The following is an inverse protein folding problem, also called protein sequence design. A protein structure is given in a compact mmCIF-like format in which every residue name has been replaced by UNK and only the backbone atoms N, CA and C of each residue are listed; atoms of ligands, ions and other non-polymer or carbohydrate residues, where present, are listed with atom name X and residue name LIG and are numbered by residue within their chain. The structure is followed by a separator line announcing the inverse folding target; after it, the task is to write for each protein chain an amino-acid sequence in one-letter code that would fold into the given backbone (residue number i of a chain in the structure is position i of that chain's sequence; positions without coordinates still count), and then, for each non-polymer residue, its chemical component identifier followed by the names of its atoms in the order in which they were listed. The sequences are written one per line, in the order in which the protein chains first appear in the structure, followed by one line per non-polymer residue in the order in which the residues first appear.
data_IF_303659092130
#
_entry.id   IF_303659092130
#
_cell.length_a   1.000
_cell.length_b   1.000
_cell.length_c   1.000
_cell.angle_alpha   90.00
_cell.angle_beta   90.00
_cell.angle_gamma   90.00
#
_symmetry.space_group_name_H-M   'P 1'
#
loop_
_entity.id
_entity.type
_entity.pdbx_description
1 polymer ?
#
# COMPACT_ATOMS: atom_id res chain seq x y z
N UNK A 1 -37.60 10.15 -41.63
CA UNK A 1 -36.56 9.59 -42.78
C UNK A 1 -36.14 8.37 -41.60
N UNK A 2 -36.32 7.50 -42.13
CA UNK A 2 -36.37 6.23 -41.06
C UNK A 2 -34.68 5.91 -41.22
N UNK A 3 -33.83 5.56 -40.40
CA UNK A 3 -32.88 4.65 -40.43
C UNK A 3 -32.42 3.77 -38.99
N UNK A 4 -32.78 2.50 -39.76
CA UNK A 4 -32.63 1.38 -38.42
C UNK A 4 -31.50 1.21 -37.60
N UNK A 5 -31.95 0.69 -36.15
CA UNK A 5 -30.42 0.01 -35.31
C UNK A 5 -30.06 -1.00 -36.20
N UNK A 6 -29.01 -1.57 -35.66
CA UNK A 6 -28.44 -2.43 -35.96
C UNK A 6 -26.61 -2.66 -35.48
N UNK A 7 -26.51 -3.63 -34.87
CA UNK A 7 -24.79 -3.97 -34.68
C UNK A 7 -24.48 -3.57 -33.67
N UNK A 8 -24.98 -4.06 -32.46
CA UNK A 8 -23.94 -3.93 -31.18
C UNK A 8 -23.20 -5.12 -30.52
N UNK A 9 -22.01 -5.29 -31.46
CA UNK A 9 -20.89 -6.16 -31.45
C UNK A 9 -19.62 -5.59 -31.57
N UNK A 10 -18.50 -5.41 -30.59
CA UNK A 10 -17.09 -5.49 -30.99
C UNK A 10 -17.18 -3.47 -30.87
N UNK A 11 -16.87 -3.04 -29.52
CA UNK A 11 -15.77 -2.37 -29.31
C UNK A 11 -15.41 -2.21 -27.85
N UNK A 12 -14.67 -2.93 -27.08
CA UNK A 12 -14.07 -2.98 -26.41
C UNK A 12 -13.04 -1.50 -25.98
N UNK A 13 -13.67 -0.65 -25.61
CA UNK A 13 -13.09 0.52 -25.30
C UNK A 13 -12.09 0.26 -23.83
N UNK A 14 -10.88 0.15 -24.41
CA UNK A 14 -10.05 0.00 -23.45
C UNK A 14 -9.86 1.13 -22.09
N UNK A 15 -9.90 0.77 -20.67
CA UNK A 15 -9.48 1.45 -19.97
C UNK A 15 -8.29 3.04 -20.65
N UNK A 16 -8.32 3.92 -20.46
CA UNK A 16 -7.28 5.05 -21.11
C UNK A 16 -6.28 5.16 -19.47
N UNK A 17 -5.34 4.15 -19.89
CA UNK A 17 -4.53 4.26 -19.09
C UNK A 17 -3.39 5.86 -19.01
N UNK A 18 -3.85 6.65 -19.01
CA UNK A 18 -3.58 8.22 -18.85
C UNK A 18 -3.21 8.55 -17.28
N UNK A 19 -4.26 8.51 -16.40
CA UNK A 19 -4.27 8.57 -15.62
C UNK A 19 -3.93 7.66 -14.35
N UNK A 20 -3.29 6.52 -14.82
CA UNK A 20 -2.38 5.47 -13.61
C UNK A 20 -0.55 5.15 -14.46
N UNK A 21 -0.83 6.82 -15.43
CA UNK A 21 0.73 6.45 -15.77
C UNK A 21 1.92 7.45 -15.35
N UNK A 22 2.96 6.68 -14.33
CA UNK A 22 3.90 8.07 -14.31
C UNK A 22 4.99 7.71 -15.24
N UNK A 23 5.14 8.14 -15.99
CA UNK A 23 6.28 7.77 -16.53
C UNK A 23 7.52 7.82 -16.55
N UNK A 24 7.99 6.56 -16.94
CA UNK A 24 9.62 5.91 -16.19
C UNK A 24 10.20 6.63 -17.53
N UNK A 25 10.99 7.96 -17.33
CA UNK A 25 12.55 8.29 -17.84
C UNK A 25 13.44 6.79 -17.00
N UNK A 26 13.95 5.85 -17.68
CA UNK A 26 15.25 5.34 -16.97
C UNK A 26 16.43 6.39 -17.75
N UNK A 27 17.02 6.74 -16.51
CA UNK A 27 18.95 7.17 -16.86
C UNK A 27 19.32 6.44 -15.37
N UNK A 28 20.14 5.42 -16.20
CA UNK A 28 20.80 4.61 -14.90
C UNK A 28 21.68 5.46 -14.23
N UNK A 29 21.35 5.08 -12.92
CA UNK A 29 22.19 6.37 -11.69
C UNK A 29 22.23 5.53 -10.56
N UNK A 30 23.18 4.49 -10.38
CA UNK A 30 23.01 3.90 -9.17
C UNK A 30 22.99 5.08 -7.60
N UNK A 31 21.55 5.59 -7.71
CA UNK A 31 22.02 5.57 -5.81
C UNK A 31 21.48 4.59 -5.20
N UNK A 32 22.51 4.01 -4.34
CA UNK A 32 21.58 3.01 -3.66
C UNK A 32 21.10 4.29 -2.13
N UNK A 33 20.04 3.79 -1.97
CA UNK A 33 19.50 4.67 -0.59
C UNK A 33 20.13 3.53 0.50
N UNK A 34 20.75 4.34 0.42
CA UNK A 34 21.45 3.76 2.46
C UNK A 34 20.88 4.30 2.81
N UNK A 35 19.92 4.03 3.79
CA UNK A 35 19.20 4.20 5.08
C UNK A 35 20.08 5.13 5.57
N UNK A 36 20.21 5.84 5.38
CA UNK A 36 20.42 6.96 6.58
C UNK A 36 20.15 6.74 7.96
N UNK A 37 20.65 6.36 9.10
CA UNK A 37 20.33 6.55 10.03
C UNK A 37 19.84 7.88 10.71
N UNK A 38 18.45 8.35 11.17
CA UNK A 38 17.86 9.38 11.54
C UNK A 38 18.97 10.21 12.19
N UNK A 39 19.68 11.12 11.47
CA UNK A 39 20.46 12.67 12.11
C UNK A 39 19.09 13.64 12.23
N UNK A 40 19.16 13.92 13.36
CA UNK A 40 18.44 14.94 14.02
C UNK A 40 17.76 16.13 13.27
N UNK A 41 16.95 15.81 12.04
CA UNK A 41 16.22 17.04 10.98
C UNK A 41 16.74 18.35 11.64
N UNK A 42 17.05 19.31 10.90
CA UNK A 42 17.33 20.66 11.90
C UNK A 42 15.48 21.42 11.38
N UNK A 43 15.35 21.51 12.78
CA UNK A 43 13.84 21.99 12.59
C UNK A 43 13.97 23.42 12.03
N UNK A 44 13.35 23.72 11.06
CA UNK A 44 13.14 25.27 10.02
C UNK A 44 13.09 26.17 11.52
N UNK A 45 13.64 27.40 10.82
CA UNK A 45 13.00 28.38 12.14
C UNK A 45 11.14 28.69 12.00
N UNK A 46 10.61 29.18 13.39
CA UNK A 46 9.18 28.74 13.74
C UNK A 46 8.88 30.68 12.92
N UNK A 47 8.47 30.57 12.05
CA UNK A 47 7.65 31.54 10.45
C UNK A 47 6.74 32.17 11.94
N UNK A 48 6.09 33.57 11.85
CA UNK A 48 5.21 34.41 12.28
C UNK A 48 4.64 34.94 10.90
N UNK A 49 3.42 34.66 10.88
CA UNK A 49 2.46 35.50 9.34
C UNK A 49 2.23 36.23 10.43
N UNK A 50 1.64 37.79 9.49
CA UNK A 50 1.10 38.74 10.23
C UNK A 50 0.14 39.09 9.24
N UNK A 51 -0.63 39.53 9.86
CA UNK A 51 -1.92 40.55 8.53
C UNK A 51 -1.55 41.00 7.67
N UNK A 52 -0.20 41.96 7.60
CA UNK A 52 0.17 42.46 6.25
C UNK A 52 0.61 41.82 5.44
N UNK A 53 0.06 42.03 4.18
CA UNK A 53 0.41 41.09 2.63
C UNK A 53 1.78 40.80 2.70
N UNK A 54 3.01 41.68 3.14
CA UNK A 54 4.17 41.80 2.90
C UNK A 54 5.15 40.64 3.78
N UNK A 55 3.95 39.52 4.09
CA UNK A 55 4.66 38.45 4.83
C UNK A 55 5.62 37.77 4.06
N UNK A 56 6.93 37.95 3.12
CA UNK A 56 7.78 37.41 2.23
C UNK A 56 8.48 35.87 3.06
N UNK A 57 7.97 34.52 3.24
CA UNK A 57 8.74 33.82 3.36
C UNK A 57 9.99 33.51 2.62
N UNK A 58 11.19 34.04 3.55
CA UNK A 58 12.37 33.74 3.37
C UNK A 58 12.88 32.00 3.60
N UNK A 59 12.31 31.64 3.75
CA UNK A 59 12.52 30.07 4.29
C UNK A 59 12.45 29.23 3.37
N UNK A 60 13.83 28.26 3.02
CA UNK A 60 13.62 27.27 1.96
C UNK A 60 12.43 26.57 2.31
N UNK A 61 11.75 25.73 1.37
CA UNK A 61 10.54 24.81 1.26
C UNK A 61 10.85 23.47 2.15
N UNK A 62 12.24 23.31 2.51
CA UNK A 62 12.15 21.66 3.33
C UNK A 62 12.21 22.83 4.60
N UNK A 63 12.67 23.24 4.53
CA UNK A 63 12.74 23.84 5.84
C UNK A 63 11.65 24.07 6.85
N UNK A 64 10.46 24.92 5.24
CA UNK A 64 9.39 25.18 6.17
C UNK A 64 8.25 23.91 6.13
N UNK A 65 8.44 22.67 5.38
CA UNK A 65 7.47 21.56 5.64
C UNK A 65 8.33 20.83 6.86
N UNK A 66 9.24 20.91 7.22
CA UNK A 66 9.82 20.56 8.10
C UNK A 66 9.17 21.07 9.60
N UNK A 67 9.27 21.75 10.09
CA UNK A 67 8.25 22.60 11.12
C UNK A 67 7.34 22.65 11.35
N UNK A 68 6.38 21.60 12.02
CA UNK A 68 5.19 21.32 12.60
C UNK A 68 4.39 22.42 12.70
N UNK A 69 5.06 23.71 13.56
CA UNK A 69 4.20 24.66 13.82
C UNK A 69 4.26 25.59 13.05
N UNK A 70 5.10 25.58 12.11
CA UNK A 70 5.44 26.64 10.91
C UNK A 70 4.19 26.37 10.21
N UNK A 71 3.78 24.98 9.62
CA UNK A 71 2.42 24.66 8.75
C UNK A 71 1.26 24.36 9.17
N UNK A 72 1.10 24.66 10.39
CA UNK A 72 0.20 25.19 11.37
C UNK A 72 -0.72 26.05 11.17
N UNK A 73 0.11 26.64 11.50
CA UNK A 73 0.42 28.54 11.86
C UNK A 73 -0.16 28.55 10.52
N UNK A 74 0.47 28.82 9.20
CA UNK A 74 0.09 28.95 8.06
C UNK A 74 -1.05 28.37 7.45
N UNK A 75 -1.55 26.68 7.72
CA UNK A 75 -3.00 26.59 7.80
C UNK A 75 -4.08 27.38 8.14
N UNK A 76 -3.54 27.93 9.58
CA UNK A 76 -4.56 29.09 10.10
C UNK A 76 -4.72 30.02 9.40
N UNK A 77 -3.72 30.80 9.38
CA UNK A 77 -3.34 31.78 8.60
C UNK A 77 -4.02 32.46 6.89
N UNK A 78 -4.31 31.12 6.27
CA UNK A 78 -4.53 30.87 4.44
C UNK A 78 -5.68 30.53 4.80
N UNK A 79 -6.64 30.31 6.30
CA UNK A 79 -8.20 30.05 6.60
C UNK A 79 -8.57 31.30 6.58
N UNK A 80 -7.97 32.34 7.61
CA UNK A 80 -8.02 33.54 7.74
C UNK A 80 -8.28 34.40 6.76
N UNK A 81 -7.08 34.34 6.01
CA UNK A 81 -7.14 35.37 4.71
C UNK A 81 -8.62 35.08 3.87
N UNK A 82 -9.04 33.52 3.60
CA UNK A 82 -9.88 33.00 2.77
C UNK A 82 -10.95 33.33 3.21
N UNK A 83 -11.49 33.72 4.35
CA UNK A 83 -12.78 33.61 5.09
C UNK A 83 -13.32 35.58 5.29
N UNK A 84 -11.80 36.24 5.37
CA UNK A 84 -12.13 37.42 4.95
C UNK A 84 -12.35 37.82 3.46
N UNK A 85 -11.88 37.41 2.89
CA UNK A 85 -12.45 37.64 1.75
C UNK A 85 -13.92 36.90 1.07
N UNK A 86 -14.44 36.12 1.87
CA UNK A 86 -15.93 35.60 1.66
C UNK A 86 -15.58 34.05 1.09
N UNK A 87 -14.81 33.20 1.61
CA UNK A 87 -14.79 32.13 1.05
C UNK A 87 -14.90 30.90 2.77
N UNK A 88 -15.50 29.61 2.51
CA UNK A 88 -15.32 29.14 3.40
C UNK A 88 -14.59 28.24 3.94
N UNK A 89 -13.69 28.53 4.91
CA UNK A 89 -12.77 27.70 5.08
C UNK A 89 -13.23 26.14 6.10
N UNK A 90 -12.49 25.13 5.92
CA UNK A 90 -12.85 24.29 6.79
C UNK A 90 -11.38 23.29 6.85
N UNK A 91 -11.12 22.99 8.52
CA UNK A 91 -9.99 22.75 8.46
C UNK A 91 -10.04 20.69 8.94
N UNK A 92 -9.34 20.26 8.38
CA UNK A 92 -9.05 18.81 8.66
C UNK A 92 -8.32 18.74 10.31
N UNK A 93 -8.77 17.43 10.92
CA UNK A 93 -7.88 17.43 11.92
C UNK A 93 -6.55 16.68 11.20
N UNK A 94 -7.13 15.53 10.18
CA UNK A 94 -5.20 15.26 9.83
C UNK A 94 -5.47 14.98 8.22
N UNK A 95 -5.86 14.25 7.25
CA UNK A 95 -6.02 14.38 5.81
C UNK A 95 -7.25 15.01 5.60
N UNK A 96 -6.86 15.98 4.53
CA UNK A 96 -8.29 16.73 4.12
C UNK A 96 -8.99 15.93 2.63
N UNK A 97 -8.26 14.95 2.48
CA UNK A 97 -9.19 14.31 1.30
C UNK A 97 -10.71 13.82 1.44
N UNK A 98 -10.80 13.26 2.72
CA UNK A 98 -12.27 12.69 2.86
C UNK A 98 -12.82 14.16 3.18
N UNK A 99 -12.45 14.87 4.01
CA UNK A 99 -13.21 16.61 3.95
C UNK A 99 -13.46 16.81 2.80
N UNK A 100 -12.78 17.07 2.15
CA UNK A 100 -13.14 17.61 0.31
C UNK A 100 -14.05 17.03 -0.06
N UNK A 101 -14.01 15.34 -0.63
CA UNK A 101 -14.52 14.80 -0.79
C UNK A 101 -16.69 14.88 -0.37
N UNK A 102 -16.30 14.90 0.74
CA UNK A 102 -18.01 14.37 1.90
C UNK A 102 -18.46 16.13 1.44
N UNK A 103 -17.85 17.32 1.90
CA UNK A 103 -18.04 18.52 1.80
C UNK A 103 -18.65 18.70 0.08
N UNK A 104 -17.59 18.12 -1.31
CA UNK A 104 -18.09 17.91 -2.47
C UNK A 104 -19.79 17.90 -2.76
N UNK A 105 -19.77 16.40 -1.90
CA UNK A 105 -20.84 15.61 -1.88
C UNK A 105 -21.74 16.47 -1.68
N UNK A 106 -21.91 16.58 -0.35
CA UNK A 106 -22.68 17.50 0.29
C UNK A 106 -23.76 19.00 -0.23
N UNK A 107 -22.09 19.75 -0.74
CA UNK A 107 -22.63 20.75 -1.51
C UNK A 107 -23.14 20.34 -3.17
N UNK A 108 -23.17 19.36 -3.79
CA UNK A 108 -23.86 19.16 -4.86
C UNK A 108 -25.26 18.90 -4.30
N UNK A 109 -25.56 17.84 -3.27
CA UNK A 109 -26.52 17.68 -3.03
C UNK A 109 -27.61 19.17 -2.18
N UNK A 110 -26.93 19.45 -1.27
CA UNK A 110 -27.51 20.87 -0.94
C UNK A 110 -28.16 21.55 -1.90
N UNK A 111 -27.17 22.43 -2.71
CA UNK A 111 -27.45 23.43 -3.76
C UNK A 111 -28.07 22.93 -5.10
N UNK A 112 -28.09 21.22 -5.03
CA UNK A 112 -28.61 21.03 -6.36
C UNK A 112 -28.30 21.77 -7.82
N UNK A 113 -26.99 21.84 -7.63
CA UNK A 113 -25.71 22.39 -8.59
C UNK A 113 -24.71 21.60 -8.82
N UNK A 114 -24.16 21.42 -10.35
CA UNK A 114 -22.90 21.49 -10.75
C UNK A 114 -21.83 21.27 -9.56
N UNK A 115 -21.18 20.64 -9.20
CA UNK A 115 -19.95 20.79 -7.79
C UNK A 115 -18.35 20.64 -8.12
N UNK A 116 -18.09 21.86 -9.31
CA UNK A 116 -16.46 20.99 -8.66
C UNK A 116 -15.24 20.99 -8.12
N UNK A 117 -14.34 19.95 -8.02
CA UNK A 117 -13.70 19.86 -7.22
C UNK A 117 -12.12 19.96 -7.69
N UNK A 118 -11.28 20.61 -7.13
CA UNK A 118 -9.98 20.93 -8.01
C UNK A 118 -8.90 20.13 -7.44
N UNK A 119 -8.47 19.26 -7.91
CA UNK A 119 -7.02 18.31 -7.32
C UNK A 119 -6.70 17.43 -8.18
N UNK A 120 -5.60 16.93 -7.86
CA UNK A 120 -4.31 16.07 -8.61
C UNK A 120 -4.71 14.62 -7.94
N UNK A 121 -5.24 14.54 -6.53
CA UNK A 121 -4.75 13.19 -5.83
C UNK A 121 -5.47 12.24 -6.53
N UNK A 122 -4.94 10.94 -6.42
CA UNK A 122 -5.51 9.67 -6.72
C UNK A 122 -6.35 9.51 -4.85
N UNK A 123 -5.98 10.23 -4.37
CA UNK A 123 -6.98 9.39 -3.15
C UNK A 123 -8.57 10.10 -3.01
N UNK A 124 -8.50 11.37 -3.30
CA UNK A 124 -9.45 12.43 -3.83
C UNK A 124 -10.88 11.71 -4.59
N UNK A 125 -9.77 11.18 -5.77
CA UNK A 125 -10.65 10.52 -7.10
C UNK A 125 -11.53 9.52 -6.47
N UNK A 126 -11.00 8.38 -5.99
CA UNK A 126 -11.67 7.29 -4.98
C UNK A 126 -12.75 7.91 -3.89
N UNK A 127 -12.57 8.74 -2.96
CA UNK A 127 -13.54 9.15 -2.32
C UNK A 127 -14.44 10.05 -2.87
N UNK A 128 -14.01 10.86 -3.98
CA UNK A 128 -15.37 11.34 -4.64
C UNK A 128 -16.44 9.89 -5.22
N UNK A 129 -15.57 8.83 -5.62
CA UNK A 129 -16.50 7.83 -6.30
C UNK A 129 -17.43 6.96 -5.62
N UNK A 130 -16.55 7.27 -4.29
CA UNK A 130 -17.06 6.45 -3.26
C UNK A 130 -18.60 6.90 -2.31
N UNK A 131 -18.28 7.75 -2.20
CA UNK A 131 -18.92 9.07 -1.37
C UNK A 131 -19.87 9.70 -2.33
N UNK A 132 -20.02 9.56 -3.44
CA UNK A 132 -21.45 10.09 -4.63
C UNK A 132 -22.97 9.34 -4.47
N UNK A 133 -23.40 10.66 -4.39
CA UNK A 133 -25.25 10.33 -4.21
C UNK A 133 -25.15 10.05 -5.97
N UNK A 134 -25.87 8.90 -6.54
CA UNK A 134 -26.23 8.89 -7.40
C UNK A 134 -27.64 9.85 -8.08
N UNK A 135 -28.63 10.44 -6.90
CA UNK A 135 -29.21 11.38 -7.09
C UNK A 135 -29.25 12.95 -7.47
N UNK A 136 -27.77 13.04 -6.70
CA UNK A 136 -27.19 14.35 -7.25
C UNK A 136 -27.13 14.65 -8.66
N UNK A 137 -27.10 16.14 -8.92
CA UNK A 137 -26.44 16.97 -9.85
C UNK A 137 -25.44 17.12 -10.01
N UNK A 138 -23.89 16.85 -11.60
CA UNK A 138 -23.15 16.40 -11.50
C UNK A 138 -21.89 17.23 -10.53
N UNK A 139 -20.88 15.71 -10.21
CA UNK A 139 -19.59 16.07 -9.48
C UNK A 139 -18.76 15.76 -10.73
N UNK A 140 -17.76 16.81 -10.32
CA UNK A 140 -16.53 16.96 -11.72
C UNK A 140 -15.05 17.23 -10.59
N UNK A 141 -14.54 16.34 -11.02
CA UNK A 141 -12.74 16.51 -10.56
C UNK A 141 -12.63 17.33 -11.62
N UNK A 142 -11.79 18.25 -11.63
CA UNK A 142 -10.75 19.42 -12.66
C UNK A 142 -8.88 19.50 -12.16
N UNK A 143 -8.45 18.98 -12.72
CA UNK A 143 -6.74 18.89 -12.47
C UNK A 143 -6.95 20.79 -12.78
N UNK A 144 -5.94 21.19 -12.31
CA UNK A 144 -5.22 22.56 -12.39
C UNK A 144 -4.55 23.07 -13.28
N UNK A 145 -3.95 21.61 -14.02
CA UNK A 145 -2.84 21.31 -15.19
C UNK A 145 -3.46 22.18 -16.55
N UNK A 146 -3.05 23.02 -17.00
CA UNK A 146 -3.36 23.60 -18.20
C UNK A 146 -3.39 22.59 -19.71
N UNK A 147 -2.39 21.56 -19.33
CA UNK A 147 -1.45 20.58 -20.84
C UNK A 147 -2.01 19.36 -21.19
N UNK A 148 -2.82 18.59 -19.96
CA UNK A 148 -3.72 17.69 -20.02
C UNK A 148 -5.02 17.43 -20.77
N UNK A 149 -5.40 16.23 -21.46
CA UNK A 149 -5.88 16.03 -22.08
C UNK A 149 -7.37 15.39 -22.10
N UNK A 150 -7.40 15.66 -20.33
CA UNK A 150 -8.93 14.92 -19.64
C UNK A 150 -8.68 16.67 -18.54
N UNK A 151 -9.25 17.27 -19.03
CA UNK A 151 -9.52 18.35 -18.01
C UNK A 151 -10.68 18.16 -17.11
N UNK A 152 -11.32 17.55 -17.12
CA UNK A 152 -12.22 17.35 -16.02
C UNK A 152 -12.46 16.04 -16.46
N UNK A 153 -12.98 15.53 -15.24
CA UNK A 153 -13.94 13.84 -15.05
C UNK A 153 -14.82 14.31 -14.80
N UNK A 154 -16.24 13.43 -15.12
CA UNK A 154 -17.70 13.38 -14.20
C UNK A 154 -17.76 12.17 -13.23
N UNK A 155 -17.58 12.03 -12.04
CA UNK A 155 -17.70 11.45 -11.39
C UNK A 155 -19.00 10.75 -11.32
N UNK A 156 -20.17 10.99 -11.53
CA UNK A 156 -21.20 10.36 -11.81
C UNK A 156 -21.35 9.74 -13.12
N UNK A 157 -20.77 9.78 -13.94
CA UNK A 157 -20.65 9.27 -15.25
C UNK A 157 -19.83 8.19 -15.81
N UNK A 158 -18.87 7.64 -14.55
CA UNK A 158 -18.44 7.14 -14.56
C UNK A 158 -18.97 5.28 -14.73
N UNK A 159 -18.14 4.34 -15.38
CA UNK A 159 -18.68 2.87 -15.26
C UNK A 159 -18.66 2.14 -14.30
N UNK A 160 -17.94 2.34 -13.13
CA UNK A 160 -17.44 1.93 -12.02
C UNK A 160 -18.32 1.61 -10.99
N UNK A 161 -19.63 1.80 -10.85
CA UNK A 161 -20.89 2.21 -10.35
C UNK A 161 -20.28 1.07 -8.84
N UNK A 162 -20.77 0.11 -9.93
CA UNK A 162 -21.14 -1.31 -9.20
C UNK A 162 -19.98 -1.49 -8.29
N UNK A 163 -18.56 -1.33 -8.11
CA UNK A 163 -17.71 -1.55 -6.80
C UNK A 163 -17.45 -0.29 -5.99
N UNK A 164 -17.85 0.81 -6.18
CA UNK A 164 -17.87 1.88 -5.62
C UNK A 164 -17.28 2.05 -4.23
N UNK A 165 -18.54 1.15 -3.60
CA UNK A 165 -18.27 1.08 -2.36
C UNK A 165 -16.80 -0.01 -1.81
N UNK A 166 -16.40 -0.82 -2.59
CA UNK A 166 -15.21 -0.77 -2.44
C UNK A 166 -13.67 -0.79 -3.21
N UNK A 167 -13.67 0.74 -3.82
CA UNK A 167 -12.81 1.43 -3.83
C UNK A 167 -11.82 1.44 -2.64
N UNK A 168 -12.24 2.43 -1.98
CA UNK A 168 -11.50 2.36 -0.09
C UNK A 168 -10.32 1.18 -0.03
N UNK A 169 -11.29 -0.28 -0.02
CA UNK A 169 -9.77 -1.28 0.13
C UNK A 169 -9.13 -1.50 -1.39
N UNK A 170 -9.66 -1.18 -2.12
CA UNK A 170 -8.98 -1.78 -3.91
C UNK A 170 -7.81 -0.82 -3.51
N UNK A 171 -7.82 0.20 -3.59
CA UNK A 171 -6.78 1.30 -3.49
C UNK A 171 -6.22 1.18 -2.59
N UNK A 172 -6.68 1.45 -1.30
CA UNK A 172 -5.64 1.04 0.12
C UNK A 172 -4.95 -0.26 0.01
N UNK A 173 -5.10 -1.23 -0.29
CA UNK A 173 -4.56 -2.86 -0.42
C UNK A 173 -3.63 -2.80 -1.53
N UNK A 174 -3.52 -2.04 -2.74
CA UNK A 174 -2.73 -2.06 -3.48
C UNK A 174 -1.68 -0.48 -3.49
N UNK A 175 -1.48 -0.03 -2.18
CA UNK A 175 -0.81 0.80 -1.74
C UNK A 175 -1.48 2.75 -2.66
N UNK A 176 -1.83 3.35 -0.84
CA UNK A 176 -1.92 5.32 -1.10
C UNK A 176 -0.82 5.44 -0.17
N UNK A 177 -0.83 6.33 0.52
CA UNK A 177 0.02 7.51 0.93
C UNK A 177 0.35 6.55 2.27
N UNK A 178 -0.67 6.26 2.95
CA UNK A 178 -0.46 5.32 4.13
C UNK A 178 -0.10 3.84 4.12
N UNK A 179 -0.80 3.62 2.91
CA UNK A 179 0.01 2.21 2.78
C UNK A 179 0.80 1.51 1.91
N UNK A 180 1.81 0.93 1.79
CA UNK A 180 2.72 -0.22 1.05
C UNK A 180 2.05 -0.33 0.18
N UNK A 181 2.53 -0.68 -1.13
CA UNK A 181 2.14 -1.58 -2.20
C UNK A 181 3.30 -2.87 -2.61
N UNK A 182 2.20 -4.12 -2.77
CA UNK A 182 2.78 -5.24 -3.42
C UNK A 182 3.99 -5.09 -4.44
N UNK A 183 5.50 -4.74 -4.54
CA UNK A 183 6.11 -4.83 -5.61
C UNK A 183 5.85 -5.85 -6.67
N UNK A 184 5.50 -4.97 -8.12
CA UNK A 184 5.54 -6.13 -9.24
C UNK A 184 3.79 -6.55 -9.35
N UNK A 185 3.07 -6.08 -8.43
CA UNK A 185 1.07 -6.34 -8.79
C UNK A 185 1.16 -4.36 -9.64
N UNK A 186 -0.11 -5.40 -10.58
CA UNK A 186 -0.44 -4.29 -11.44
C UNK A 186 -1.35 -3.64 -11.02
N UNK A 187 -1.56 -2.41 -10.85
CA UNK A 187 -2.52 -1.63 -9.99
C UNK A 187 -4.32 -1.59 -10.72
N UNK A 188 -4.43 -2.87 -11.65
CA UNK A 188 -5.61 -3.30 -12.42
C UNK A 188 -5.98 -4.75 -11.74
N UNK A 189 -4.91 -5.31 -11.05
CA UNK A 189 -5.35 -6.28 -10.64
C UNK A 189 -5.81 -6.63 -9.81
N UNK A 190 -6.44 -5.71 -8.47
CA UNK A 190 -7.34 -6.08 -7.25
C UNK A 190 -8.76 -5.57 -7.97
N UNK A 191 -9.09 -4.94 -8.76
CA UNK A 191 -9.87 -4.61 -9.94
C UNK A 191 -10.79 -5.85 -10.80
N UNK A 192 -9.98 -6.62 -11.18
CA UNK A 192 -10.01 -7.80 -11.62
C UNK A 192 -10.19 -8.79 -10.86
N UNK A 193 -9.36 -9.15 -9.36
CA UNK A 193 -9.74 -10.02 -8.16
C UNK A 193 -10.68 -9.82 -8.07
N UNK A 194 -11.55 -8.68 -7.47
CA UNK A 194 -12.18 -8.35 -7.08
C UNK A 194 -14.07 -8.90 -7.53
N UNK A 195 -13.71 -9.18 -9.05
CA UNK A 195 -14.90 -10.01 -10.33
C UNK A 195 -14.63 -11.68 -10.34
N UNK A 196 -13.79 -11.85 -9.79
CA UNK A 196 -12.90 -13.60 -10.03
C UNK A 196 -12.55 -14.30 -8.95
N UNK A 197 -12.34 -13.33 -7.53
CA UNK A 197 -12.11 -14.51 -6.64
C UNK A 197 -13.04 -13.59 -5.38
N UNK A 198 -14.09 -14.53 -5.27
CA UNK A 198 -15.57 -14.70 -3.90
C UNK A 198 -14.71 -13.89 -2.68
N UNK A 199 -13.76 -14.89 -2.44
CA UNK A 199 -12.80 -14.87 -1.01
C UNK A 199 -12.39 -13.24 -0.99
N UNK A 200 -11.56 -12.91 -2.25
CA UNK A 200 -11.10 -11.34 -2.21
C UNK A 200 -12.20 -10.48 -2.08
N UNK A 201 -13.48 -10.59 -2.77
CA UNK A 201 -14.35 -9.78 -2.61
C UNK A 201 -14.87 -9.77 -1.28
N UNK A 202 -15.52 -10.98 -0.44
CA UNK A 202 -15.81 -11.14 0.95
C UNK A 202 -14.71 -10.41 1.95
N UNK A 203 -13.10 -10.16 1.56
CA UNK A 203 -12.31 -9.61 2.50
C UNK A 203 -12.76 -7.96 2.29
N UNK A 204 -12.98 -7.47 0.50
CA UNK A 204 -13.15 -6.29 -0.04
C UNK A 204 -14.49 -5.71 1.23
N UNK A 205 -15.79 -6.32 1.03
CA UNK A 205 -17.16 -6.27 1.76
C UNK A 205 -16.71 -5.90 3.15
N UNK A 206 -16.07 -7.09 3.95
CA UNK A 206 -15.98 -7.00 5.37
C UNK A 206 -15.11 -5.48 5.54
N UNK A 207 -13.49 -5.39 4.84
CA UNK A 207 -13.25 -3.76 4.92
C UNK A 207 -13.97 -2.80 4.66
N UNK A 208 -14.88 -2.49 4.14
CA UNK A 208 -15.81 -1.65 3.78
C UNK A 208 -16.94 -1.52 4.62
N UNK A 209 -17.02 -2.13 5.30
CA UNK A 209 -18.56 -2.20 6.55
C UNK A 209 -18.35 -0.92 7.57
N UNK A 210 -19.16 -0.44 7.71
CA UNK A 210 -19.38 1.09 8.49
C UNK A 210 -19.49 0.47 9.89
N UNK A 211 -18.96 1.20 10.74
CA UNK A 211 -19.21 0.81 12.67
C UNK A 211 -19.25 -0.59 13.07
N UNK A 212 -18.72 -1.24 12.48
CA UNK A 212 -18.12 -2.80 13.10
C UNK A 212 -16.91 -2.76 13.56
N UNK A 213 -16.63 -3.35 14.97
CA UNK A 213 -15.53 -3.17 15.17
C UNK A 213 -15.08 -4.87 15.37
N UNK A 214 -14.53 -4.85 13.76
CA UNK A 214 -13.96 -6.33 13.74
C UNK A 214 -12.59 -6.56 14.42
N UNK A 215 -12.78 -7.50 15.24
CA UNK A 215 -11.39 -8.63 16.17
C UNK A 215 -10.22 -8.16 14.95
N UNK A 216 -9.44 -8.20 15.32
CA UNK A 216 -8.08 -8.27 14.79
C UNK A 216 -8.13 -9.52 13.88
N UNK A 217 -8.70 -10.59 14.80
CA UNK A 217 -8.18 -11.71 14.00
C UNK A 217 -8.92 -12.38 12.54
N UNK A 218 -10.35 -11.33 12.40
CA UNK A 218 -10.97 -11.50 11.34
C UNK A 218 -10.27 -10.38 10.02
N UNK A 219 -9.35 -9.44 10.18
CA UNK A 219 -8.73 -8.79 9.30
C UNK A 219 -7.64 -9.39 9.15
N UNK A 220 -6.90 -10.08 10.28
CA UNK A 220 -6.06 -11.33 9.91
C UNK A 220 -6.37 -12.44 8.75
N UNK A 221 -7.52 -12.69 8.68
CA UNK A 221 -7.94 -13.41 7.27
C UNK A 221 -7.84 -12.49 6.08
N UNK A 222 -7.93 -11.46 5.99
CA UNK A 222 -6.81 -10.21 5.19
C UNK A 222 -6.03 -10.72 4.35
N UNK A 223 -4.79 -11.40 5.24
CA UNK A 223 -3.56 -11.99 4.61
C UNK A 223 -3.80 -12.86 3.86
N UNK A 224 -4.37 -13.57 3.25
CA UNK A 224 -4.74 -14.17 2.05
C UNK A 224 -5.24 -13.65 1.10
N UNK A 225 -5.43 -12.39 1.13
CA UNK A 225 -6.14 -11.24 -0.20
C UNK A 225 -4.42 -10.90 -0.85
N UNK A 226 -3.28 -10.59 0.36
CA UNK A 226 -2.12 -10.13 -0.30
C UNK A 226 -1.04 -11.28 -1.18
N UNK A 227 -1.53 -12.28 -0.42
CA UNK A 227 -0.96 -13.96 -1.05
C UNK A 227 -1.69 -14.19 -2.74
N UNK A 228 -3.23 -13.84 -2.27
CA UNK A 228 -4.22 -13.79 -3.67
C UNK A 228 -3.36 -13.20 -5.16
N UNK A 229 -3.11 -11.97 -4.39
CA UNK A 229 -2.44 -10.52 -5.62
C UNK A 229 -1.23 -11.08 -6.09
N UNK A 230 -0.41 -12.42 -5.59
CA UNK A 230 0.98 -12.39 -6.11
C UNK A 230 0.62 -14.10 -6.64
N UNK A 231 -0.54 -14.59 -6.69
CA UNK A 231 -0.78 -15.64 -7.91
C UNK A 231 0.03 -17.16 -6.82
N UNK A 232 -0.05 -16.80 -5.60
CA UNK A 232 0.44 -18.11 -4.93
C UNK A 232 -0.92 -18.77 -4.77
N UNK A 233 -0.98 -20.13 -5.33
CA UNK A 233 -2.21 -21.08 -5.53
C UNK A 233 -1.62 -21.84 -4.30
N UNK A 234 -2.92 -21.86 -3.35
CA UNK A 234 -3.00 -22.83 -2.21
C UNK A 234 -2.91 -22.05 -0.99
N UNK A 235 -3.71 -21.95 0.23
CA UNK A 235 -4.10 -22.45 1.45
C UNK A 235 -2.25 -22.18 2.38
N UNK A 236 -2.59 -21.52 3.47
CA UNK A 236 -1.82 -21.16 4.41
C UNK A 236 -0.80 -20.12 4.34
N UNK A 237 -0.85 -19.20 5.03
CA UNK A 237 0.14 -18.14 5.68
C UNK A 237 1.32 -18.62 6.03
N UNK A 238 2.70 -18.42 5.94
CA UNK A 238 3.86 -18.75 6.12
C UNK A 238 4.40 -19.76 5.07
N UNK A 239 3.71 -20.52 5.13
CA UNK A 239 4.59 -22.02 3.92
C UNK A 239 5.08 -21.61 2.66
N UNK A 240 3.57 -21.07 2.01
CA UNK A 240 3.61 -20.39 0.76
C UNK A 240 5.15 -19.22 0.44
N UNK A 241 5.28 -18.24 1.13
CA UNK A 241 6.15 -17.72 0.94
C UNK A 241 7.94 -18.44 1.09
N UNK A 242 7.61 -18.97 2.21
CA UNK A 242 8.73 -19.86 2.24
C UNK A 242 9.33 -20.91 0.73
N UNK A 243 7.68 -21.45 0.31
CA UNK A 243 8.30 -22.23 -0.60
C UNK A 243 8.84 -21.51 -1.77
N UNK A 244 7.84 -20.33 -2.21
CA UNK A 244 8.21 -19.47 -3.10
C UNK A 244 9.67 -19.09 -3.30
N UNK A 245 10.25 -18.72 -1.94
CA UNK A 245 11.13 -18.42 -1.86
C UNK A 245 12.25 -19.77 -1.80
N UNK A 246 12.05 -21.04 -1.50
CA UNK A 246 12.85 -22.15 -2.03
C UNK A 246 13.17 -22.18 -3.33
N UNK A 247 11.84 -22.27 -4.46
CA UNK A 247 11.76 -22.12 -5.51
C UNK A 247 12.15 -21.40 -5.95
N UNK A 248 12.77 -20.17 -6.07
CA UNK A 248 13.52 -19.20 -6.88
C UNK A 248 14.96 -19.52 -6.05
N UNK A 249 15.06 -19.45 -5.63
CA UNK A 249 16.65 -19.67 -4.68
C UNK A 249 17.18 -21.28 -5.55
N UNK A 250 16.44 -22.22 -5.44
CA UNK A 250 17.09 -23.57 -6.25
C UNK A 250 17.06 -23.28 -8.07
N UNK A 251 15.87 -21.96 -8.29
CA UNK A 251 16.29 -22.42 -9.84
C UNK A 251 16.79 -21.36 -10.07
N UNK A 252 17.25 -20.57 -9.86
CA UNK A 252 18.07 -18.82 -9.81
C UNK A 252 19.75 -19.02 -9.68
N UNK A 253 20.40 -18.77 -10.62
CA UNK A 253 21.58 -18.48 -10.97
C UNK A 253 22.21 -17.59 -10.24
N UNK A 254 21.45 -16.50 -10.83
CA UNK A 254 21.60 -15.05 -9.97
C UNK A 254 21.19 -14.77 -8.62
N UNK A 255 21.58 -13.72 -7.72
CA UNK A 255 21.62 -12.93 -6.67
C UNK A 255 19.39 -13.37 -6.79
N UNK A 256 18.75 -13.44 -5.86
CA UNK A 256 17.04 -13.73 -5.69
C UNK A 256 17.07 -12.47 -5.43
N UNK A 257 16.62 -11.14 -6.12
CA UNK A 257 15.51 -10.11 -5.57
C UNK A 257 14.30 -9.78 -4.79
N UNK A 258 14.80 -10.38 -3.56
CA UNK A 258 13.33 -10.30 -1.70
C UNK A 258 12.76 -9.61 -2.27
N UNK A 259 12.49 -8.34 -3.06
CA UNK A 259 11.36 -7.55 -3.53
C UNK A 259 9.93 -8.61 -4.03
N UNK A 260 10.33 -9.42 -4.62
CA UNK A 260 9.63 -10.38 -5.94
C UNK A 260 8.99 -11.22 -5.36
N UNK A 261 9.69 -11.62 -3.81
CA UNK A 261 8.74 -12.55 -3.14
C UNK A 261 7.77 -12.21 -2.28
N UNK A 262 6.50 -12.72 -1.88
CA UNK A 262 5.37 -12.71 -1.08
C UNK A 262 5.64 -12.05 -0.08
N UNK A 263 4.75 -11.43 0.88
CA UNK A 263 5.29 -10.93 2.26
C UNK A 263 5.21 -11.88 2.88
N UNK A 264 5.99 -12.26 4.54
CA UNK A 264 5.64 -12.88 5.35
C UNK A 264 4.09 -12.81 6.16
N UNK A 265 3.84 -14.06 6.79
CA UNK A 265 2.68 -14.13 7.05
C UNK A 265 2.68 -12.60 7.87
N UNK A 266 3.61 -12.69 9.13
CA UNK A 266 3.83 -11.31 9.93
C UNK A 266 3.69 -9.98 9.35
N UNK A 267 4.18 -9.57 7.87
CA UNK A 267 4.20 -8.41 7.34
C UNK A 267 2.77 -8.09 6.17
N UNK A 268 2.34 -9.52 6.03
CA UNK A 268 1.07 -9.18 5.63
C UNK A 268 -0.51 -8.97 6.89
N UNK A 269 0.32 -9.60 7.80
CA UNK A 269 -1.31 -9.36 9.06
C UNK A 269 -0.71 -7.73 9.23
N UNK A 270 0.47 -7.32 9.50
CA UNK A 270 0.42 -5.61 9.90
C UNK A 270 -0.07 -4.59 8.64
N UNK A 271 0.28 -5.01 7.03
CA UNK A 271 -0.41 -4.64 6.04
C UNK A 271 -1.65 -4.16 6.13
N UNK A 272 -2.38 -5.44 6.80
CA UNK A 272 -4.10 -5.33 6.07
C UNK A 272 -4.51 -4.92 7.35
N UNK A 273 -3.88 -4.67 9.16
CA UNK A 273 -4.36 -3.95 10.19
C UNK A 273 -4.39 -2.08 9.20
N UNK A 274 -3.48 -1.99 8.86
CA UNK A 274 -3.29 -0.51 7.85
C UNK A 274 -3.64 -0.48 6.94
N UNK A 275 -4.21 -0.79 6.01
CA UNK A 275 -5.04 -0.77 5.17
C UNK A 275 -6.51 -0.66 5.71
N UNK A 276 -6.91 -1.59 6.57
CA UNK A 276 -8.34 -1.74 7.83
C UNK A 276 -8.78 0.01 8.08
N UNK A 277 -7.61 0.74 8.88
CA UNK A 277 -7.64 1.68 9.62
C UNK A 277 -7.51 2.59 8.37
N UNK A 278 -6.88 2.56 7.42
CA UNK A 278 -7.47 3.68 6.17
C UNK A 278 -8.73 3.67 5.62
N UNK A 279 -9.32 2.48 5.47
CA UNK A 279 -10.16 2.11 4.81
C UNK A 279 -11.76 2.98 5.65
N UNK A 280 -11.66 2.63 6.89
CA UNK A 280 -12.29 3.18 8.15
C UNK A 280 -12.23 4.36 8.02
N UNK A 281 -11.38 5.20 7.93
CA UNK A 281 -11.00 6.55 7.89
C UNK A 281 -11.95 7.43 7.16
N UNK A 282 -11.95 6.85 5.78
CA UNK A 282 -12.36 7.27 4.43
C UNK A 282 -13.75 6.91 4.71
N UNK A 283 -14.55 5.90 5.09
CA UNK A 283 -15.82 5.44 4.91
C UNK A 283 -16.74 5.67 5.63
N UNK A 284 -16.06 6.00 7.21
CA UNK A 284 -16.57 6.79 8.21
C UNK A 284 -16.01 7.48 9.44
N UNK A 285 -16.40 8.41 9.45
CA UNK A 285 -15.24 9.64 10.20
C UNK A 285 -15.21 9.68 11.90
N UNK A 286 -16.36 9.15 12.32
CA UNK A 286 -17.18 8.95 13.16
C UNK A 286 -16.78 7.77 14.11
N UNK A 287 -15.70 6.53 13.42
CA UNK A 287 -15.06 5.55 14.16
C UNK A 287 -13.76 5.87 14.62
N UNK A 288 -13.71 5.96 15.87
CA UNK A 288 -12.09 5.89 16.19
C UNK A 288 -11.82 5.12 16.06
N UNK A 289 -10.54 4.62 15.67
CA UNK A 289 -9.60 3.78 15.64
C UNK A 289 -8.44 4.44 16.04
N UNK A 290 -7.64 3.51 17.23
CA UNK A 290 -6.30 4.00 18.03
C UNK A 290 -5.11 3.38 16.89
N UNK A 291 -4.35 4.18 16.03
CA UNK A 291 -3.50 4.11 14.97
C UNK A 291 -2.49 2.64 15.76
N UNK A 292 -2.50 2.84 16.62
CA UNK A 292 -1.43 1.86 17.76
C UNK A 292 -1.87 0.17 17.77
N UNK A 293 -3.04 0.25 18.12
CA UNK A 293 -4.11 -1.23 17.43
C UNK A 293 -3.98 -1.82 16.36
N UNK A 294 -3.63 -0.99 15.24
CA UNK A 294 -4.06 -1.16 14.13
C UNK A 294 -2.77 -1.12 12.78
N UNK A 295 -1.49 -1.66 13.41
CA UNK A 295 -0.55 -1.52 12.81
C UNK A 295 0.25 -0.26 12.64
N UNK A 296 0.41 0.45 13.65
CA UNK A 296 1.41 1.50 13.62
C UNK A 296 1.91 1.58 14.98
N UNK A 297 2.94 2.58 15.27
CA UNK A 297 3.58 2.52 16.43
C UNK A 297 4.08 3.98 17.00
N UNK A 298 3.57 4.43 18.06
CA UNK A 298 4.37 5.41 18.59
C UNK A 298 5.70 5.83 18.85
N UNK A 299 6.92 6.26 17.69
CA UNK A 299 8.00 6.67 18.38
C UNK A 299 8.64 8.11 18.11
N UNK A 300 8.75 8.27 18.94
CA UNK A 300 9.32 9.88 18.89
C UNK A 300 8.45 11.31 18.93
N UNK A 301 7.04 10.62 19.36
CA UNK A 301 5.82 11.90 18.75
C UNK A 301 5.46 11.59 17.38
N UNK A 302 5.77 10.91 16.55
CA UNK A 302 5.38 10.94 15.59
C UNK A 302 4.94 8.56 15.08
N UNK A 303 3.82 8.76 14.59
CA UNK A 303 3.35 7.27 14.10
C UNK A 303 4.06 6.36 13.16
N UNK A 304 5.25 5.73 13.50
CA UNK A 304 5.42 4.94 12.10
C UNK A 304 4.93 3.21 11.98
N UNK A 305 5.10 2.93 10.96
CA UNK A 305 4.26 1.80 10.14
C UNK A 305 5.13 0.03 10.86
N UNK A 306 4.06 -0.61 11.65
CA UNK A 306 4.61 -1.80 12.35
C UNK A 306 4.74 -2.92 11.05
N UNK A 307 5.99 -2.94 10.61
CA UNK A 307 6.12 -3.64 9.20
C UNK A 307 6.20 -5.19 9.37
N UNK A 308 6.58 -5.59 10.92
CA UNK A 308 6.37 -7.35 10.84
C UNK A 308 6.88 -7.53 12.50
N UNK A 309 6.34 -7.88 13.28
CA UNK A 309 6.54 -8.63 14.50
C UNK A 309 7.71 -9.75 14.66
N UNK A 310 7.98 -10.45 13.45
CA UNK A 310 9.16 -11.30 13.32
C UNK A 310 10.32 -11.10 12.50
N UNK A 311 11.38 -11.77 13.00
CA UNK A 311 12.95 -11.10 11.71
C UNK A 311 12.38 -11.45 10.41
N UNK A 312 12.71 -10.55 9.43
CA UNK A 312 12.68 -10.22 8.33
C UNK A 312 12.92 -11.64 7.46
N UNK A 313 13.61 -12.35 7.64
CA UNK A 313 14.17 -13.82 7.50
C UNK A 313 14.32 -15.08 8.28
N UNK A 314 13.65 -16.39 8.73
CA UNK A 314 14.54 -17.15 9.11
C UNK A 314 16.14 -17.00 9.74
N UNK A 315 16.79 -17.22 10.66
CA UNK A 315 18.35 -16.96 10.98
C UNK A 315 19.28 -17.94 9.74
N UNK A 316 18.42 -19.06 9.60
CA UNK A 316 18.69 -20.23 8.69
C UNK A 316 18.88 -19.22 7.15
N UNK A 317 18.34 -18.78 6.68
CA UNK A 317 17.86 -18.18 5.15
C UNK A 317 19.13 -17.05 5.64
N UNK A 318 19.18 -15.93 6.34
CA UNK A 318 20.25 -15.03 6.45
C UNK A 318 21.65 -15.60 6.36
N UNK A 319 21.96 -17.07 6.94
CA UNK A 319 23.08 -17.69 6.76
C UNK A 319 22.91 -18.38 5.66
N UNK A 320 22.21 -18.43 4.64
CA UNK A 320 21.68 -19.79 3.33
C UNK A 320 23.37 -19.47 2.76
N UNK A 321 24.05 -20.36 2.91
CA UNK A 321 25.51 -20.31 2.17
C UNK A 321 25.36 -21.37 0.66
N UNK A 322 25.74 -20.61 -0.62
CA UNK A 322 25.62 -21.93 -1.52
C UNK A 322 27.11 -22.44 -2.05
N UNK A 323 27.18 -23.41 -2.50
CA UNK A 323 28.43 -23.58 -3.24
C UNK A 323 28.31 -23.94 -4.29
N UNK A 324 29.70 -24.21 -5.42
CA UNK A 324 28.86 -24.62 -6.58
C UNK A 324 30.38 -25.48 -6.75
N UNK A 325 30.22 -26.50 -5.95
CA UNK A 325 30.66 -27.52 -5.54
C UNK A 325 30.54 -28.45 -7.17
N UNK A 326 31.85 -28.62 -8.02
CA UNK A 326 31.82 -29.72 -9.04
C UNK A 326 31.73 -30.95 -8.47
N UNK A 327 32.60 -31.11 -7.41
CA UNK A 327 32.71 -32.21 -6.76
C UNK A 327 32.66 -32.18 -5.27
N UNK A 328 32.54 -33.62 -4.62
CA UNK A 328 32.83 -33.85 -3.09
C UNK A 328 32.77 -32.58 -1.93
N UNK A 329 31.86 -32.58 -1.19
CA UNK A 329 31.94 -31.08 -0.15
C UNK A 329 32.26 -31.14 1.09
N UNK A 330 33.80 -31.71 0.94
CA UNK A 330 34.27 -32.73 2.44
C UNK A 330 35.27 -31.44 2.56
N UNK A 331 36.00 -31.04 2.19
CA UNK A 331 36.54 -29.65 2.31
C UNK A 331 36.44 -28.33 2.45
N UNK A 332 37.45 -27.16 3.42
CA UNK A 332 36.82 -26.40 3.39
C UNK A 332 37.04 -25.59 2.32
N UNK A 333 37.22 -25.95 0.82
CA UNK A 333 37.45 -25.60 -0.31
C UNK A 333 35.71 -25.33 -0.82
N UNK A 334 34.73 -26.26 -0.30
CA UNK A 334 33.08 -26.21 0.07
C UNK A 334 33.01 -25.18 0.53
N UNK A 335 32.54 -23.87 0.32
CA UNK A 335 31.81 -22.64 0.85
C UNK A 335 31.04 -22.88 1.97
N UNK A 336 30.34 -23.79 1.69
CA UNK A 336 29.05 -24.18 2.91
C UNK A 336 30.06 -24.77 4.26
N UNK A 337 31.07 -25.60 4.12
CA UNK A 337 31.72 -26.07 4.74
C UNK A 337 32.71 -25.02 5.41
N UNK A 338 33.21 -23.83 4.87
CA UNK A 338 33.80 -23.37 5.45
C UNK A 338 33.22 -22.43 6.46
N UNK A 339 31.69 -22.14 6.00
CA UNK A 339 31.40 -21.23 7.00
C UNK A 339 29.88 -22.51 8.26
N UNK A 340 30.99 -23.74 8.43
CA UNK A 340 30.37 -24.61 9.27
C UNK A 340 28.94 -24.94 8.68
N UNK A 341 28.16 -25.27 7.16
CA UNK A 341 26.94 -25.60 7.19
C UNK A 341 27.04 -27.16 6.17
N UNK A 342 25.96 -27.40 6.23
CA UNK A 342 25.93 -28.54 5.14
C UNK A 342 25.63 -27.81 4.08
N UNK A 343 25.48 -28.85 2.96
CA UNK A 343 24.84 -28.48 1.05
C UNK A 343 24.04 -28.87 1.66
N UNK A 344 23.05 -27.68 1.11
CA UNK A 344 21.63 -28.06 1.12
C UNK A 344 21.04 -27.83 -0.64
N UNK A 345 20.18 -28.33 -0.86
CA UNK A 345 19.54 -28.22 -2.53
C UNK A 345 19.52 -27.04 -3.43
N UNK A 346 19.89 -26.05 -2.46
CA UNK A 346 20.37 -24.56 -2.97
C UNK A 346 21.62 -24.47 -3.50
N UNK A 347 22.42 -25.28 -2.78
CA UNK A 347 23.85 -25.42 -3.78
C UNK A 347 23.83 -25.81 -5.68
N UNK A 348 24.79 -25.46 -6.46
CA UNK A 348 24.75 -25.09 -7.77
C UNK A 348 24.95 -26.61 -7.95
N UNK A 349 26.02 -27.41 -8.29
CA UNK A 349 26.33 -29.12 -8.48
C UNK A 349 26.40 -29.66 -7.80
N UNK A 350 26.49 -29.75 -6.95
CA UNK A 350 26.32 -30.88 -5.47
C UNK A 350 25.24 -30.75 -4.99
N UNK A 351 23.75 -29.83 -4.75
CA UNK A 351 22.52 -30.24 -4.38
C UNK A 351 22.25 -30.68 -3.31
N UNK A 352 23.56 -31.03 -2.50
CA UNK A 352 23.63 -31.58 -0.72
C UNK A 352 23.51 -33.41 -1.57
N UNK A 353 23.38 -33.86 -2.33
CA UNK A 353 23.77 -35.09 -2.46
C UNK A 353 25.35 -35.58 -2.39
N UNK A 354 25.66 -34.91 -2.72
CA UNK A 354 27.52 -34.90 -2.72
C UNK A 354 27.89 -34.94 -1.43
N UNK A 355 27.15 -34.41 -0.67
CA UNK A 355 27.77 -34.27 1.02
C UNK A 355 27.46 -35.88 1.78
N UNK A 356 28.00 -36.71 1.50
CA UNK A 356 28.13 -37.97 2.71
C UNK A 356 27.89 -37.54 4.09
N UNK A 357 27.16 -37.93 4.43
CA UNK A 357 26.28 -37.75 5.62
C UNK A 357 27.98 -37.92 7.10
N UNK A 358 28.39 -36.63 7.63
CA UNK A 358 28.81 -36.39 9.07
C UNK A 358 27.90 -36.65 10.05
N UNK A 359 28.30 -37.77 11.15
CA UNK A 359 27.49 -38.67 12.07
C UNK A 359 26.92 -37.66 12.86
N UNK A 360 25.71 -37.73 12.99
CA UNK A 360 25.37 -37.04 14.13
C UNK A 360 24.10 -37.55 14.22
N UNK A 361 23.84 -39.07 15.40
CA UNK A 361 22.63 -39.61 15.70
C UNK A 361 21.53 -38.77 16.43
N UNK A 362 20.60 -38.40 16.22
CA UNK A 362 19.53 -37.95 17.14
C UNK A 362 19.61 -39.10 18.45
N UNK A 363 19.63 -38.41 19.72
CA UNK A 363 19.42 -39.32 20.68
C UNK A 363 17.75 -38.74 20.65
N UNK A 364 17.21 -40.09 21.26
CA UNK A 364 15.66 -39.99 21.32
C UNK A 364 15.31 -38.88 22.48
N UNK A 365 14.40 -37.94 22.24
CA UNK A 365 13.64 -37.19 22.93
C UNK A 365 12.30 -37.93 23.31
N UNK A 366 12.17 -38.17 24.89
CA UNK A 366 11.11 -38.94 25.19
C UNK A 366 10.15 -38.49 24.30
N UNK A 367 9.05 -39.48 23.80
CA UNK A 367 7.55 -39.04 23.58
C UNK A 367 6.64 -39.24 25.50
N UNK A 368 6.59 -38.02 24.91
CA UNK A 368 5.68 -37.54 25.98
C UNK A 368 4.34 -38.17 25.91
N UNK A 369 3.72 -39.32 26.57
CA UNK A 369 2.77 -40.17 26.69
C UNK A 369 1.93 -39.05 26.65
N UNK A 370 0.52 -39.13 25.92
CA UNK A 370 -0.68 -38.62 26.01
C UNK A 370 -1.50 -39.21 25.81
N UNK A 371 -1.19 -40.01 27.61
CA UNK A 371 -2.58 -40.91 27.89
C UNK A 371 -3.81 -39.88 28.59
N UNK A 372 -4.91 -40.31 28.29
CA UNK A 372 -6.34 -39.90 28.16
C UNK A 372 -6.89 -38.48 28.37
#
# INVERSE_FOLDING_TARGET
MQYKFQNWEKHSIGISSTWLRRKKTRKDGLKTRIDKQPFPKVVGPTIRFRSNPETVCSARKEHFLANPNTKQAFVQYLGDVLEKDGCQALHAQGDADTLIARTAVSCAIAINKTTVVIGEDTDLFVLLLHHADLRSRSLLLKSRSKTKKHKQIDILSMKIRLICHLLPFIHAINGCDMTSRLFGVAKGLPLKKIKTDADFKTAAETFCTKGKKYSRHHCIRGESTDFSLRRTSGRHTGHAALQAFREKVTSSITTVQVRFLPPTSAAAKYHSLRVYLQVQDWIDTTFDLQPEVWGWQLSSGRLDPCTTDLPPAPELLLKMIRCNCKSDCRSKRCTCRKHGLECSLACGQCKGIGCSRGMYSPSPEPLADCDD
#
